data_IF_523287100696
#
_entry.id   IF_523287100696
#
_cell.length_a   1.000
_cell.length_b   1.000
_cell.length_c   1.000
_cell.angle_alpha   90.00
_cell.angle_beta   90.00
_cell.angle_gamma   90.00
#
_symmetry.space_group_name_H-M   'P 1'
#
loop_
_entity.id
_entity.type
_entity.pdbx_description
1 polymer ?
#
# COMPACT_ATOMS: atom_id res chain seq x y z
N UNK A 1 -18.66 -26.32 -46.68
CA UNK A 1 -18.48 -25.65 -47.95
C UNK A 1 -19.08 -24.56 -48.42
N UNK A 2 -19.00 -23.47 -48.29
CA UNK A 2 -19.40 -21.82 -48.95
C UNK A 2 -20.70 -21.69 -47.56
N UNK A 3 -20.94 -20.14 -47.81
CA UNK A 3 -19.80 -19.05 -47.58
C UNK A 3 -21.15 -17.70 -48.02
N UNK A 4 -20.59 -16.41 -47.45
CA UNK A 4 -21.37 -15.14 -48.05
C UNK A 4 -22.79 -15.01 -47.73
N UNK A 5 -23.70 -13.90 -47.45
CA UNK A 5 -23.10 -12.85 -47.33
C UNK A 5 -24.24 -11.85 -48.37
N UNK A 6 -24.79 -10.31 -48.34
CA UNK A 6 -24.68 -9.21 -46.99
C UNK A 6 -25.34 -8.63 -47.21
N UNK A 7 -25.94 -7.74 -46.05
CA UNK A 7 -26.53 -6.12 -46.05
C UNK A 7 -28.12 -6.25 -46.55
N UNK A 8 -29.08 -5.85 -45.75
CA UNK A 8 -29.00 -4.48 -45.04
C UNK A 8 -30.02 -3.32 -45.95
N UNK A 9 -30.98 -3.18 -45.75
CA UNK A 9 -32.21 -1.51 -46.23
C UNK A 9 -32.88 -1.35 -45.15
N UNK A 10 -32.85 0.01 -45.02
CA UNK A 10 -33.67 1.29 -44.74
C UNK A 10 -34.23 2.27 -45.76
N UNK A 11 -35.58 3.06 -46.00
CA UNK A 11 -36.57 3.24 -44.57
C UNK A 11 -38.00 3.91 -44.92
N UNK A 12 -38.35 4.37 -44.21
CA UNK A 12 -39.86 4.73 -44.48
C UNK A 12 -40.99 4.94 -45.27
N UNK A 13 -42.20 5.46 -44.98
CA UNK A 13 -42.79 6.22 -44.58
C UNK A 13 -44.23 6.65 -43.92
N UNK A 14 -44.49 7.38 -42.96
CA UNK A 14 -45.86 7.89 -42.67
C UNK A 14 -47.57 7.29 -43.26
N UNK A 15 -48.11 7.14 -41.61
CA UNK A 15 -49.06 7.72 -41.72
C UNK A 15 -50.44 7.81 -40.11
N UNK A 16 -50.90 9.00 -40.39
CA UNK A 16 -52.04 9.19 -38.55
C UNK A 16 -52.70 9.04 -38.26
N UNK A 17 -52.64 8.73 -37.14
CA UNK A 17 -54.02 9.50 -36.21
C UNK A 17 -53.25 9.95 -34.78
N UNK A 18 -53.70 10.68 -33.86
CA UNK A 18 -54.38 11.25 -32.50
C UNK A 18 -53.63 10.06 -31.49
N UNK A 19 -52.70 10.44 -30.16
CA UNK A 19 -53.32 11.04 -29.38
C UNK A 19 -52.24 11.69 -28.30
N UNK A 20 -52.54 12.94 -27.91
CA UNK A 20 -51.32 13.94 -27.55
C UNK A 20 -51.19 13.36 -26.14
N UNK A 21 -49.76 13.06 -25.65
CA UNK A 21 -49.16 12.61 -24.64
C UNK A 21 -48.58 13.71 -23.85
N UNK A 22 -48.67 14.38 -22.77
CA UNK A 22 -47.57 15.33 -21.93
C UNK A 22 -46.74 14.58 -21.22
N UNK A 23 -45.62 14.74 -21.19
CA UNK A 23 -44.46 14.37 -20.04
C UNK A 23 -44.70 15.38 -18.89
N UNK A 24 -45.54 15.01 -17.80
CA UNK A 24 -45.51 15.58 -16.77
C UNK A 24 -44.37 14.82 -15.91
N UNK A 25 -43.19 15.26 -15.79
CA UNK A 25 -42.62 15.63 -14.17
C UNK A 25 -41.41 16.15 -14.48
N UNK A 26 -41.39 17.54 -14.18
CA UNK A 26 -39.87 18.32 -14.29
C UNK A 26 -39.38 18.70 -12.41
N UNK A 27 -38.95 17.22 -11.89
CA UNK A 27 -38.23 17.51 -11.23
C UNK A 27 -37.65 18.55 -11.05
N UNK A 28 -38.06 19.41 -9.67
CA UNK A 28 -37.29 20.90 -9.58
C UNK A 28 -36.01 20.68 -9.12
N UNK A 29 -34.93 21.57 -9.79
CA UNK A 29 -33.74 21.92 -9.40
C UNK A 29 -33.52 22.62 -8.57
N UNK A 30 -32.96 21.94 -7.15
CA UNK A 30 -32.85 22.20 -5.86
C UNK A 30 -31.77 23.08 -5.69
N UNK A 31 -32.38 24.61 -5.96
CA UNK A 31 -31.27 26.11 -6.13
C UNK A 31 -30.74 25.48 -4.74
N UNK A 32 -29.65 25.03 -4.25
CA UNK A 32 -28.74 24.88 -3.14
C UNK A 32 -28.69 26.54 -3.02
N UNK A 33 -28.83 27.20 -2.33
CA UNK A 33 -28.84 28.48 -1.48
C UNK A 33 -27.46 28.41 -0.54
N UNK A 34 -26.03 28.62 -1.37
CA UNK A 34 -24.67 28.57 -0.67
C UNK A 34 -25.05 29.49 0.65
N UNK A 35 -25.96 29.27 1.52
CA UNK A 35 -25.71 30.51 3.04
C UNK A 35 -24.25 30.20 3.54
N UNK A 36 -23.89 31.26 3.12
CA UNK A 36 -22.23 31.44 3.79
C UNK A 36 -22.29 31.54 5.21
N UNK A 37 -22.05 30.62 5.81
CA UNK A 37 -21.30 30.52 7.00
C UNK A 37 -19.98 29.72 6.80
N UNK A 38 -19.05 29.48 6.12
CA UNK A 38 -17.63 29.32 6.58
C UNK A 38 -17.13 29.13 7.87
N UNK A 39 -17.89 28.28 8.85
CA UNK A 39 -17.91 27.93 10.30
C UNK A 39 -16.45 27.31 9.81
N UNK A 40 -15.55 28.70 10.84
CA UNK A 40 -13.98 27.85 10.65
C UNK A 40 -13.66 27.01 11.88
N UNK A 41 -14.27 26.05 12.57
CA UNK A 41 -13.84 25.25 13.60
C UNK A 41 -12.79 25.27 13.74
N UNK A 42 -11.77 26.14 14.29
CA UNK A 42 -10.65 26.39 14.96
C UNK A 42 -10.49 24.80 15.72
N UNK A 43 -10.03 23.60 14.99
CA UNK A 43 -9.42 22.57 15.62
C UNK A 43 -8.33 22.89 16.33
N UNK A 44 -8.37 22.24 17.71
CA UNK A 44 -7.00 22.11 18.54
C UNK A 44 -5.70 21.33 17.98
N UNK A 45 -4.57 21.20 18.49
CA UNK A 45 -3.46 20.45 18.22
C UNK A 45 -4.07 19.42 18.10
N UNK A 46 -4.42 18.74 19.39
CA UNK A 46 -5.10 17.36 19.79
C UNK A 46 -5.35 17.24 19.22
N UNK A 47 -6.79 17.58 18.24
CA UNK A 47 -8.02 17.27 17.75
C UNK A 47 -7.18 17.00 16.35
N UNK A 48 -6.48 17.84 15.69
CA UNK A 48 -5.58 17.63 14.33
C UNK A 48 -4.39 16.72 14.06
N UNK A 49 -4.04 16.08 15.57
CA UNK A 49 -3.17 14.77 16.11
C UNK A 49 -4.21 13.76 16.40
N UNK A 50 -4.97 14.07 16.19
CA UNK A 50 -6.08 12.13 16.54
C UNK A 50 -6.06 12.06 17.70
N UNK A 51 -5.63 12.67 18.90
CA UNK A 51 -5.27 12.00 20.11
C UNK A 51 -6.58 12.00 21.16
N UNK A 52 -7.68 11.96 20.76
CA UNK A 52 -9.27 11.26 20.96
C UNK A 52 -9.25 10.25 20.46
N UNK A 53 -8.73 10.15 19.33
CA UNK A 53 -8.92 8.33 19.13
C UNK A 53 -8.41 7.44 19.72
N UNK A 54 -7.35 7.94 20.49
CA UNK A 54 -6.19 6.93 21.57
C UNK A 54 -7.46 6.24 21.98
N UNK A 55 -8.38 6.80 23.07
CA UNK A 55 -9.30 6.22 23.75
C UNK A 55 -10.36 5.31 22.65
N UNK A 56 -10.29 5.44 21.77
CA UNK A 56 -11.75 4.52 21.43
C UNK A 56 -11.37 3.58 20.78
N UNK A 57 -12.39 2.27 21.51
CA UNK A 57 -12.41 1.05 21.15
C UNK A 57 -12.22 0.66 19.91
N UNK A 58 -12.51 1.35 18.49
CA UNK A 58 -12.61 1.15 17.49
C UNK A 58 -11.39 1.34 16.63
N UNK A 59 -10.34 2.03 17.52
CA UNK A 59 -9.02 2.26 17.13
C UNK A 59 -8.43 1.16 17.16
N UNK A 60 -8.74 0.65 18.54
CA UNK A 60 -7.76 -0.41 18.82
C UNK A 60 -8.65 -2.12 18.32
N UNK A 61 -9.33 -1.96 17.81
CA UNK A 61 -9.83 -3.14 16.63
C UNK A 61 -9.38 -3.07 15.58
N UNK A 62 -9.66 -2.11 15.04
CA UNK A 62 -8.71 -2.10 13.92
C UNK A 62 -7.08 -2.12 13.87
N UNK A 63 -6.11 -1.43 14.72
CA UNK A 63 -5.00 -2.00 14.94
C UNK A 63 -4.81 -3.67 15.21
N UNK A 64 -5.53 -4.43 16.06
CA UNK A 64 -5.70 -6.22 16.20
C UNK A 64 -5.80 -6.55 14.53
N UNK A 65 -6.56 -5.78 13.60
CA UNK A 65 -6.72 -6.27 12.34
C UNK A 65 -5.01 -6.09 11.63
N UNK A 66 -4.93 -4.72 12.02
CA UNK A 66 -3.06 -4.56 11.08
C UNK A 66 -2.40 -5.54 11.71
N UNK A 67 -2.48 -5.71 13.13
CA UNK A 67 -1.36 -7.03 13.84
C UNK A 67 -1.44 -8.19 13.10
N UNK A 68 -2.94 -8.64 12.89
CA UNK A 68 -2.96 -10.21 12.52
C UNK A 68 -2.70 -9.99 10.96
N UNK A 69 -3.28 -9.15 10.48
CA UNK A 69 -2.72 -9.13 8.91
C UNK A 69 -1.45 -8.90 8.11
N UNK A 70 -0.62 -7.93 9.41
CA UNK A 70 1.02 -7.81 9.21
C UNK A 70 1.54 -9.81 9.54
N UNK A 71 1.15 -10.44 10.63
CA UNK A 71 1.81 -11.38 10.71
C UNK A 71 1.19 -12.41 9.91
N UNK A 72 -0.30 -12.63 8.95
CA UNK A 72 -0.23 -13.38 8.22
C UNK A 72 0.37 -13.15 7.14
N UNK A 73 0.32 -11.36 6.67
CA UNK A 73 1.37 -10.93 5.17
C UNK A 73 2.66 -11.77 5.71
N UNK A 74 3.36 -11.15 6.78
CA UNK A 74 5.18 -11.70 6.94
C UNK A 74 5.01 -13.39 7.14
N UNK A 75 4.63 -13.65 7.08
CA UNK A 75 4.16 -15.35 7.70
C UNK A 75 4.20 -16.17 5.83
N UNK A 76 3.10 -15.41 5.53
CA UNK A 76 3.09 -16.18 3.74
C UNK A 76 3.70 -15.56 2.88
N UNK A 77 4.25 -14.35 2.77
CA UNK A 77 5.46 -13.97 1.62
C UNK A 77 6.78 -14.50 1.95
N UNK A 78 7.31 -14.82 3.58
CA UNK A 78 8.78 -15.22 3.73
C UNK A 78 8.60 -16.57 3.21
N UNK A 79 7.39 -17.22 3.47
CA UNK A 79 7.35 -18.97 3.24
C UNK A 79 7.15 -18.79 1.84
N UNK A 80 6.66 -18.05 0.84
CA UNK A 80 7.03 -17.73 -0.79
C UNK A 80 8.30 -17.64 -1.15
N UNK A 81 8.72 -16.52 -0.17
CA UNK A 81 10.41 -16.28 -0.62
C UNK A 81 11.16 -17.86 -0.36
N UNK A 82 10.85 -18.76 0.85
CA UNK A 82 11.87 -19.38 1.15
C UNK A 82 11.46 -20.80 0.01
N UNK A 83 10.33 -20.84 -0.32
CA UNK A 83 9.44 -21.76 -1.22
C UNK A 83 10.24 -22.06 -2.33
N UNK A 84 10.09 -20.26 -3.08
CA UNK A 84 10.75 -20.19 -4.52
C UNK A 84 11.79 -20.34 -4.87
N UNK A 85 12.79 -20.45 -3.56
CA UNK A 85 14.19 -20.31 -4.13
C UNK A 85 14.62 -21.70 -3.39
N UNK A 86 13.84 -22.37 -2.72
CA UNK A 86 14.05 -23.95 -2.28
C UNK A 86 13.74 -24.80 -3.37
N UNK A 87 12.87 -24.74 -3.98
CA UNK A 87 12.27 -25.82 -5.09
C UNK A 87 12.94 -25.55 -6.92
N UNK A 88 13.97 -25.13 -6.54
CA UNK A 88 15.05 -24.80 -7.55
C UNK A 88 14.30 -24.89 -9.46
N UNK A 89 13.07 -24.14 -8.94
CA UNK A 89 12.09 -24.28 -10.46
C UNK A 89 13.23 -23.15 -11.20
N UNK A 90 12.59 -23.23 -12.59
CA UNK A 90 13.34 -22.46 -13.50
C UNK A 90 13.28 -21.36 -14.13
N UNK A 91 12.33 -20.71 -13.10
CA UNK A 91 11.66 -19.02 -13.27
C UNK A 91 11.15 -18.78 -11.75
N UNK A 92 12.30 -18.84 -10.69
CA UNK A 92 11.68 -18.91 -9.11
C UNK A 92 11.22 -17.23 -8.96
N UNK A 93 11.77 -16.06 -9.58
CA UNK A 93 11.35 -14.83 -9.35
C UNK A 93 10.12 -14.53 -9.92
N UNK A 94 9.62 -14.86 -10.98
CA UNK A 94 7.83 -15.12 -11.88
C UNK A 94 6.98 -15.58 -10.48
N UNK A 95 7.63 -17.00 -10.37
CA UNK A 95 6.44 -17.59 -9.49
C UNK A 95 6.27 -16.89 -8.21
N UNK A 96 7.58 -16.38 -7.41
CA UNK A 96 7.33 -15.56 -6.34
C UNK A 96 6.24 -14.40 -6.46
N UNK A 97 6.83 -13.35 -7.62
CA UNK A 97 6.16 -12.42 -7.36
C UNK A 97 4.75 -12.39 -7.77
N UNK A 98 4.28 -13.63 -8.65
CA UNK A 98 2.65 -13.77 -8.79
C UNK A 98 2.17 -14.56 -7.73
N UNK A 99 2.59 -14.96 -6.76
CA UNK A 99 1.87 -15.87 -5.62
C UNK A 99 2.05 -14.59 -4.46
N UNK A 100 3.21 -13.82 -4.46
CA UNK A 100 3.24 -12.52 -3.73
C UNK A 100 1.98 -11.73 -3.54
N UNK A 101 1.67 -11.14 -5.43
CA UNK A 101 0.76 -10.23 -5.66
C UNK A 101 -0.94 -10.85 -5.55
N UNK A 102 -1.34 -12.29 -5.69
CA UNK A 102 -2.35 -12.76 -5.07
C UNK A 102 -2.35 -12.52 -3.74
N UNK A 103 -1.57 -12.78 -2.66
CA UNK A 103 -0.93 -13.18 -1.16
C UNK A 103 -1.61 -11.70 -0.98
N UNK A 104 -1.26 -10.87 -1.39
CA UNK A 104 -1.45 -9.42 -1.10
C UNK A 104 -2.84 -9.06 -1.13
N UNK A 105 -3.04 -9.06 -2.31
CA UNK A 105 -5.02 -8.86 -2.80
C UNK A 105 -5.59 -9.67 -1.74
N UNK A 106 -5.81 -11.22 -1.51
CA UNK A 106 -6.79 -11.63 -0.50
C UNK A 106 -6.39 -10.98 0.93
N UNK A 107 -5.28 -10.89 1.00
CA UNK A 107 -5.14 -10.26 2.49
C UNK A 107 -5.86 -8.34 2.49
N UNK A 108 -5.62 -8.01 1.63
CA UNK A 108 -6.54 -6.77 1.68
C UNK A 108 -7.63 -6.70 1.72
N UNK A 109 -8.48 -7.73 1.42
CA UNK A 109 -9.88 -7.89 0.70
C UNK A 109 -10.29 -8.52 2.37
N UNK A 110 -9.36 -9.68 3.25
CA UNK A 110 -9.50 -9.96 4.43
C UNK A 110 -9.19 -8.75 5.56
N UNK A 111 -8.35 -7.74 5.28
CA UNK A 111 -8.20 -6.90 6.60
C UNK A 111 -8.95 -5.81 6.56
N UNK A 112 -9.57 -5.01 5.11
CA UNK A 112 -10.07 -4.30 4.85
C UNK A 112 -11.03 -3.72 5.33
N UNK A 113 -12.28 -4.48 5.89
CA UNK A 113 -13.20 -4.59 6.58
C UNK A 113 -13.14 -4.05 8.32
N UNK A 114 -11.93 -4.16 9.23
CA UNK A 114 -11.78 -3.95 10.72
C UNK A 114 -10.90 -2.95 10.37
N UNK A 115 -10.01 -2.30 9.52
CA UNK A 115 -9.07 -1.36 9.60
C UNK A 115 -8.81 -0.30 8.55
N UNK A 116 -9.42 -0.90 7.43
CA UNK A 116 -8.70 -0.41 6.45
C UNK A 116 -7.73 -0.88 5.34
N UNK A 117 -6.86 -2.23 5.80
CA UNK A 117 -5.99 -3.33 5.04
C UNK A 117 -4.50 -2.25 5.36
N UNK A 118 -4.36 -1.89 5.55
CA UNK A 118 -2.42 -0.90 5.38
C UNK A 118 -1.56 -1.90 5.39
N UNK A 119 -1.73 -2.72 6.63
CA UNK A 119 -1.01 -3.66 6.80
C UNK A 119 0.40 -3.89 6.47
N UNK A 120 1.03 -2.08 6.46
CA UNK A 120 2.44 -2.08 5.69
C UNK A 120 2.27 -0.21 6.26
N UNK A 121 3.60 -0.24 7.00
CA UNK A 121 4.01 0.91 7.89
C UNK A 121 3.90 2.40 6.47
N UNK A 122 4.59 2.07 5.56
CA UNK A 122 4.23 2.75 4.08
C UNK A 122 2.54 3.63 3.81
N UNK A 123 2.00 2.56 3.78
CA UNK A 123 0.87 3.01 3.69
C UNK A 123 0.22 3.43 4.60
N UNK A 124 0.15 3.57 6.30
CA UNK A 124 -0.31 3.93 7.06
C UNK A 124 0.87 5.52 6.84
N UNK A 125 1.99 5.50 6.82
CA UNK A 125 2.75 6.88 6.52
C UNK A 125 2.37 7.65 5.51
N UNK A 126 2.03 7.38 4.74
CA UNK A 126 1.84 7.71 3.01
C UNK A 126 -0.17 8.20 3.47
N UNK A 127 -0.81 7.23 3.86
CA UNK A 127 -2.43 8.02 4.36
C UNK A 127 -2.04 9.03 4.96
N UNK A 128 -1.98 9.15 6.21
CA UNK A 128 -1.24 10.31 7.29
C UNK A 128 -0.57 11.50 6.39
N UNK A 129 0.14 11.71 5.96
CA UNK A 129 0.35 12.41 5.16
C UNK A 129 -0.44 13.42 4.05
N UNK A 130 -1.21 12.65 3.26
CA UNK A 130 -2.62 12.89 2.96
C UNK A 130 -3.84 12.90 3.63
N UNK A 131 -3.74 12.91 5.00
CA UNK A 131 -4.68 13.74 5.58
C UNK A 131 -5.54 11.97 5.98
N UNK A 132 -5.67 10.80 5.15
CA UNK A 132 -6.63 9.98 5.34
C UNK A 132 -6.86 9.38 6.63
N UNK A 133 -5.83 9.60 7.46
CA UNK A 133 -5.88 8.85 9.34
C UNK A 133 -4.77 10.22 10.01
N UNK A 134 -5.20 10.17 10.90
CA UNK A 134 -4.71 11.37 12.05
C UNK A 134 -3.52 10.24 12.23
N UNK A 135 -2.22 11.32 12.59
CA UNK A 135 -1.09 10.96 13.13
C UNK A 135 -0.89 9.76 14.27
N UNK A 136 -2.08 10.12 15.20
CA UNK A 136 -1.95 8.95 16.51
C UNK A 136 -2.50 7.90 16.26
N UNK A 137 -3.55 7.70 14.86
CA UNK A 137 -3.73 6.53 14.32
C UNK A 137 -2.96 5.50 13.74
N UNK A 138 -1.65 6.49 12.90
CA UNK A 138 -0.73 5.75 12.24
C UNK A 138 0.38 5.04 12.99
N UNK A 139 1.01 5.91 14.33
CA UNK A 139 1.82 5.34 15.30
C UNK A 139 1.24 4.37 15.91
N UNK A 140 0.05 4.19 16.02
CA UNK A 140 -0.60 2.73 16.75
C UNK A 140 -0.91 1.33 15.69
N UNK A 141 -0.76 2.16 14.53
CA UNK A 141 -0.96 1.06 13.17
C UNK A 141 0.57 0.43 12.48
N UNK A 142 1.32 1.11 12.75
CA UNK A 142 2.71 1.36 12.89
C UNK A 142 3.16 0.40 13.35
N UNK A 143 2.97 0.47 14.83
CA UNK A 143 3.50 -0.13 16.05
C UNK A 143 2.84 -1.58 15.86
N UNK A 144 1.57 -2.06 16.01
CA UNK A 144 0.63 -2.93 15.64
C UNK A 144 1.17 -3.79 13.98
N UNK A 145 1.68 -3.00 13.07
CA UNK A 145 2.07 -3.73 11.76
C UNK A 145 3.65 -4.47 12.54
N UNK A 146 4.08 -3.86 13.04
CA UNK A 146 5.81 -4.19 13.64
C UNK A 146 6.08 -5.25 14.43
N UNK A 147 4.55 -5.58 14.82
CA UNK A 147 4.76 -6.61 16.04
C UNK A 147 4.10 -7.97 15.35
N UNK A 148 3.05 -7.62 14.59
CA UNK A 148 2.90 -8.26 13.24
C UNK A 148 3.75 -8.82 12.79
N UNK A 149 4.48 -8.47 11.81
CA UNK A 149 5.74 -9.11 10.75
C UNK A 149 6.53 -9.86 12.11
N UNK A 150 6.42 -9.31 13.53
CA UNK A 150 7.71 -10.03 14.67
C UNK A 150 6.97 -11.28 14.77
N UNK A 151 5.66 -11.18 15.18
CA UNK A 151 4.67 -12.45 15.23
C UNK A 151 4.66 -13.68 14.08
N UNK A 152 4.46 -12.92 12.55
CA UNK A 152 4.84 -13.60 11.46
C UNK A 152 6.16 -14.52 11.60
N UNK A 153 7.01 -14.00 11.99
CA UNK A 153 8.50 -14.67 11.31
C UNK A 153 9.00 -15.70 12.40
N UNK A 154 7.68 -15.50 13.63
CA UNK A 154 8.28 -16.05 15.09
C UNK A 154 7.45 -17.16 14.48
N UNK A 155 6.06 -17.30 14.19
CA UNK A 155 5.43 -18.54 13.19
C UNK A 155 5.83 -19.18 12.34
N UNK A 156 6.52 -18.41 11.10
CA UNK A 156 7.69 -19.12 10.32
C UNK A 156 8.96 -19.99 10.96
N UNK A 157 9.66 -19.45 11.92
CA UNK A 157 10.43 -20.16 12.48
C UNK A 157 10.25 -21.37 13.54
N UNK A 158 8.88 -21.51 13.65
CA UNK A 158 8.30 -22.16 14.76
C UNK A 158 8.05 -23.94 13.73
N UNK A 159 7.82 -23.43 12.49
CA UNK A 159 7.47 -24.40 10.88
C UNK A 159 8.44 -24.41 10.44
N UNK A 160 9.61 -24.29 10.03
CA UNK A 160 10.58 -24.63 9.24
C UNK A 160 11.92 -25.48 9.91
N UNK A 161 12.65 -25.72 9.32
CA UNK A 161 14.07 -26.53 10.07
C UNK A 161 15.23 -25.45 10.22
N UNK A 162 15.96 -25.66 11.35
CA UNK A 162 17.45 -24.93 11.59
C UNK A 162 18.38 -24.98 10.46
N UNK A 163 17.67 -25.58 9.61
CA UNK A 163 19.15 -25.37 8.05
C UNK A 163 18.34 -24.30 7.08
N UNK A 164 16.51 -24.12 6.80
CA UNK A 164 16.06 -23.63 6.09
C UNK A 164 16.12 -22.13 6.74
N UNK A 165 15.66 -21.74 8.02
CA UNK A 165 16.13 -21.07 8.82
C UNK A 165 17.31 -20.02 8.50
N UNK A 166 18.96 -20.62 8.60
CA UNK A 166 20.00 -20.72 8.35
C UNK A 166 20.27 -19.98 7.01
N UNK A 167 19.51 -20.84 6.11
CA UNK A 167 20.27 -20.82 4.69
C UNK A 167 19.47 -19.70 3.75
N UNK A 168 18.19 -19.52 4.50
CA UNK A 168 16.98 -18.22 3.77
C UNK A 168 16.88 -16.75 4.53
N UNK A 169 17.66 -16.82 5.78
CA UNK A 169 17.53 -16.09 6.88
C UNK A 169 15.67 -15.59 6.90
N UNK A 170 14.98 -16.60 7.42
CA UNK A 170 13.57 -16.99 7.54
C UNK A 170 12.95 -15.48 6.47
N UNK A 171 13.55 -15.69 5.14
CA UNK A 171 12.93 -14.97 4.08
C UNK A 171 13.00 -13.37 4.16
N UNK A 172 13.93 -13.03 4.97
CA UNK A 172 14.10 -11.33 5.54
C UNK A 172 14.51 -10.76 4.78
N UNK A 173 14.17 -9.41 4.93
CA UNK A 173 14.67 -8.67 3.69
C UNK A 173 16.55 -8.28 4.15
N UNK A 174 17.36 -8.25 3.03
CA UNK A 174 18.96 -8.28 2.92
C UNK A 174 19.88 -7.44 2.09
N UNK A 175 20.59 -6.73 2.28
CA UNK A 175 21.04 -5.96 0.88
C UNK A 175 22.19 -6.87 0.40
N UNK A 176 22.76 -8.11 1.39
CA UNK A 176 23.67 -9.13 0.34
C UNK A 176 23.52 -10.40 0.90
N UNK A 177 24.21 -11.46 0.56
CA UNK A 177 23.76 -12.05 0.72
C UNK A 177 25.56 -13.24 0.65
N UNK A 178 25.66 -14.31 1.54
CA UNK A 178 27.45 -14.75 0.93
C UNK A 178 26.65 -16.28 0.11
N UNK A 179 27.73 -16.29 -0.84
CA UNK A 179 27.25 -17.51 -2.07
C UNK A 179 28.25 -18.08 -2.37
N UNK A 180 28.33 -19.13 -2.12
CA UNK A 180 29.35 -19.72 -2.91
C UNK A 180 30.36 -19.30 -4.59
N UNK A 181 31.83 -19.10 -4.37
CA UNK A 181 32.08 -18.31 -5.42
C UNK A 181 33.76 -19.30 -5.88
N UNK A 182 34.12 -18.92 -6.69
CA UNK A 182 35.53 -20.21 -7.43
C UNK A 182 36.38 -20.03 -6.17
N UNK A 183 36.41 -19.36 -5.76
CA UNK A 183 38.04 -19.07 -4.68
C UNK A 183 37.40 -18.98 -3.23
N UNK A 184 36.26 -19.21 -3.05
CA UNK A 184 35.51 -19.02 -1.66
C UNK A 184 34.33 -18.50 -1.60
N UNK A 185 33.97 -18.14 0.12
CA UNK A 185 32.39 -17.51 -0.03
C UNK A 185 32.70 -16.02 -0.61
N UNK A 186 31.76 -15.48 -1.68
CA UNK A 186 31.65 -14.26 -2.09
C UNK A 186 30.20 -13.95 -1.70
N UNK A 187 30.29 -12.68 -1.30
CA UNK A 187 29.32 -11.30 -1.19
C UNK A 187 28.93 -10.98 -2.08
N UNK A 188 27.68 -11.29 -2.34
CA UNK A 188 26.64 -10.91 -3.33
C UNK A 188 25.25 -10.10 -3.02
N UNK A 189 25.35 -8.99 -3.62
CA UNK A 189 23.85 -8.14 -3.17
C UNK A 189 24.52 -6.57 -4.14
N UNK A 190 23.63 -6.01 -2.99
CA UNK A 190 23.25 -4.41 -3.58
C UNK A 190 24.35 -3.48 -2.54
N UNK A 191 24.35 -2.56 -2.85
CA UNK A 191 25.33 -1.79 -2.44
C UNK A 191 24.11 -0.97 -1.61
N UNK A 192 24.67 0.17 -0.21
CA UNK A 192 23.36 0.66 0.66
C UNK A 192 23.21 1.37 -0.14
N UNK A 193 23.48 1.98 -0.63
CA UNK A 193 23.26 3.48 -1.93
C UNK A 193 22.09 2.84 -2.82
N UNK A 194 22.64 2.28 -3.70
CA UNK A 194 21.59 0.94 -4.61
C UNK A 194 20.17 0.64 -4.14
N UNK A 195 20.55 -0.19 -2.93
CA UNK A 195 19.33 -0.24 -2.12
C UNK A 195 18.48 0.49 -1.38
N UNK A 196 18.51 1.93 -1.47
CA UNK A 196 18.32 2.46 -0.88
C UNK A 196 17.12 3.63 -2.11
N UNK A 197 18.29 3.39 -3.05
CA UNK A 197 17.36 3.93 -4.13
C UNK A 197 16.20 3.03 -5.05
N UNK A 198 16.51 1.72 -5.01
CA UNK A 198 15.85 0.88 -5.08
C UNK A 198 14.04 0.94 -4.60
N UNK A 199 14.58 0.84 -3.00
CA UNK A 199 13.58 1.08 -2.07
C UNK A 199 12.65 2.62 -2.31
N UNK A 200 13.65 2.92 -2.61
CA UNK A 200 12.94 4.54 -2.63
C UNK A 200 11.59 4.58 -4.00
N UNK A 201 12.25 4.06 -5.64
CA UNK A 201 11.67 4.27 -6.82
C UNK A 201 10.59 3.14 -6.45
N UNK A 202 10.94 2.05 -6.37
CA UNK A 202 9.75 0.54 -6.10
C UNK A 202 8.64 1.34 -4.95
N UNK A 203 8.97 2.07 -3.92
CA UNK A 203 7.80 2.17 -2.79
C UNK A 203 7.42 3.91 -3.74
N UNK A 204 7.79 4.18 -4.77
CA UNK A 204 6.86 5.57 -5.21
C UNK A 204 6.23 5.23 -6.59
N UNK A 205 7.01 4.03 -6.90
CA UNK A 205 5.99 3.44 -8.09
C UNK A 205 4.50 2.98 -7.32
N UNK A 206 4.84 2.17 -6.61
CA UNK A 206 3.72 1.09 -5.62
C UNK A 206 2.39 2.46 -5.29
N UNK A 207 3.34 3.15 -4.63
CA UNK A 207 2.21 4.43 -4.15
C UNK A 207 1.37 4.97 -5.35
N UNK A 208 2.01 5.31 -6.49
CA UNK A 208 1.33 6.06 -7.31
C UNK A 208 0.87 5.50 -8.56
N UNK A 209 0.96 4.36 -8.37
CA UNK A 209 0.99 3.42 -9.95
C UNK A 209 -0.44 2.51 -8.77
N UNK A 210 -0.37 2.14 -7.91
CA UNK A 210 -1.88 1.50 -7.04
C UNK A 210 -2.37 2.33 -5.80
N UNK A 211 -1.88 2.28 -4.85
CA UNK A 211 -2.39 3.02 -3.47
C UNK A 211 -3.17 4.46 -3.66
N UNK A 212 -2.63 5.26 -4.84
CA UNK A 212 -3.31 6.86 -5.21
C UNK A 212 -5.04 6.27 -6.14
N UNK A 213 -5.22 4.79 -5.96
CA UNK A 213 -6.52 4.63 -6.70
C UNK A 213 -7.35 4.02 -5.49
N UNK A 214 -6.23 3.89 -4.23
CA UNK A 214 -7.16 3.64 -3.33
C UNK A 214 -7.70 4.51 -2.25
N UNK A 215 -6.66 5.40 -2.56
CA UNK A 215 -7.33 6.70 -2.00
C UNK A 215 -8.04 7.76 -2.41
N UNK A 216 -7.92 7.95 -3.98
CA UNK A 216 -9.75 8.62 -4.70
C UNK A 216 -10.77 7.31 -4.39
N UNK A 217 -11.61 8.14 -3.59
CA UNK A 217 -12.80 7.81 -3.45
C UNK A 217 -13.87 7.64 -4.77
N UNK A 218 -13.26 8.11 -5.85
CA UNK A 218 -14.60 8.24 -7.26
C UNK A 218 -13.69 6.98 -7.92
N UNK A 219 -12.58 6.92 -8.14
CA UNK A 219 -11.88 5.65 -8.75
C UNK A 219 -12.29 4.35 -7.99
N UNK A 220 -11.90 4.12 -6.65
CA UNK A 220 -12.65 3.44 -5.91
C UNK A 220 -13.94 2.43 -5.89
N UNK A 221 -14.86 3.68 -6.25
CA UNK A 221 -16.43 4.00 -6.25
C UNK A 221 -16.57 2.83 -7.77
N UNK A 222 -16.23 3.54 -8.76
CA UNK A 222 -16.21 3.26 -10.23
C UNK A 222 -15.21 1.94 -10.27
N UNK A 223 -14.57 1.44 -10.29
CA UNK A 223 -13.15 0.50 -9.86
C UNK A 223 -13.94 -0.92 -8.89
N UNK A 224 -14.40 -0.35 -8.01
CA UNK A 224 -15.07 -1.81 -6.70
C UNK A 224 -13.88 -2.39 -6.21
N UNK A 225 -13.73 -2.44 -4.48
CA UNK A 225 -12.91 -2.43 -3.74
C UNK A 225 -11.81 -3.63 -4.32
N UNK A 226 -12.82 -5.20 -5.54
CA UNK A 226 -11.60 -6.47 -5.36
C UNK A 226 -11.10 -6.15 -6.54
N UNK A 227 -11.26 -4.82 -7.24
CA UNK A 227 -10.28 -4.64 -8.86
C UNK A 227 -9.44 -3.56 -8.31
N UNK A 228 -9.44 -2.65 -7.55
CA UNK A 228 -8.35 -2.00 -6.78
C UNK A 228 -7.14 -2.81 -5.99
N UNK A 229 -7.93 -3.62 -5.30
CA UNK A 229 -6.74 -4.39 -4.41
C UNK A 229 -6.32 -5.21 -5.40
N UNK A 230 -6.64 -6.03 -6.21
CA UNK A 230 -6.15 -7.18 -7.50
C UNK A 230 -5.01 -6.11 -8.09
N UNK A 231 -5.63 -4.74 -8.22
CA UNK A 231 -4.26 -3.98 -8.80
C UNK A 231 -2.95 -3.34 -8.39
N UNK A 232 -3.16 -3.18 -6.56
CA UNK A 232 -2.70 -2.85 -5.93
C UNK A 232 -1.46 -4.38 -5.55
N UNK A 233 -2.39 -5.50 -5.53
CA UNK A 233 -1.61 -6.72 -5.74
C UNK A 233 -0.70 -7.18 -6.97
N UNK A 234 -1.25 -6.49 -8.31
CA UNK A 234 -0.22 -7.19 -9.39
C UNK A 234 0.78 -6.26 -9.74
N UNK A 235 0.63 -4.63 -9.15
CA UNK A 235 2.08 -4.06 -9.00
C UNK A 235 2.88 -4.18 -8.25
N UNK A 236 2.37 -4.56 -6.84
CA UNK A 236 3.50 -5.23 -6.01
C UNK A 236 4.33 -6.36 -6.60
N UNK A 237 3.57 -6.92 -6.89
CA UNK A 237 4.23 -8.54 -7.46
C UNK A 237 5.28 -7.67 -8.52
N UNK A 238 4.81 -7.51 -9.52
CA UNK A 238 5.41 -6.89 -10.79
C UNK A 238 6.72 -5.89 -10.29
N UNK A 239 6.71 -5.13 -9.13
CA UNK A 239 7.61 -4.46 -8.47
C UNK A 239 8.76 -5.51 -7.86
N UNK A 240 7.99 -6.79 -7.19
CA UNK A 240 8.77 -7.57 -6.84
C UNK A 240 9.71 -8.65 -7.82
N UNK A 241 9.26 -8.60 -8.92
CA UNK A 241 9.34 -9.44 -10.47
C UNK A 241 10.39 -8.13 -11.02
N UNK A 242 10.67 -7.08 -11.15
CA UNK A 242 11.13 -6.20 -11.71
C UNK A 242 12.41 -6.39 -10.60
N UNK A 243 12.58 -5.77 -9.36
CA UNK A 243 13.12 -5.50 -8.81
C UNK A 243 14.54 -6.81 -8.24
N UNK A 244 13.65 -8.28 -8.60
CA UNK A 244 14.81 -9.55 -8.04
C UNK A 244 15.37 -9.48 -9.06
N UNK A 245 14.48 -9.37 -10.53
CA UNK A 245 15.17 -9.48 -11.81
C UNK A 245 16.31 -8.67 -11.94
N UNK A 246 15.95 -7.24 -12.60
CA UNK A 246 17.30 -6.07 -12.82
C UNK A 246 18.45 -6.17 -11.38
N UNK A 247 18.23 -5.83 -10.54
CA UNK A 247 18.96 -6.22 -9.24
C UNK A 247 20.01 -7.52 -9.88
N UNK A 248 19.27 -9.14 -10.07
CA UNK A 248 20.06 -9.90 -10.43
C UNK A 248 21.26 -10.73 -9.50
N UNK A 249 21.46 -10.04 -8.80
CA UNK A 249 22.17 -10.68 -7.47
C UNK A 249 21.68 -11.63 -6.48
N UNK A 250 22.33 -12.77 -6.28
CA UNK A 250 21.70 -13.93 -6.86
C UNK A 250 21.37 -14.20 -5.02
N UNK A 251 19.99 -14.17 -4.13
CA UNK A 251 20.00 -14.27 -3.09
C UNK A 251 19.42 -12.77 -2.54
N UNK A 252 19.12 -11.85 -3.55
CA UNK A 252 18.55 -10.32 -2.87
C UNK A 252 16.94 -11.26 -3.39
N UNK A 253 15.77 -11.10 -2.31
CA UNK A 253 14.22 -11.09 -2.61
C UNK A 253 13.75 -10.70 -3.00
N UNK A 254 14.42 -9.08 -3.58
CA UNK A 254 13.86 -7.93 -3.82
C UNK A 254 12.86 -6.62 -3.45
N UNK A 255 12.78 -5.87 -3.65
CA UNK A 255 12.84 -4.47 -2.65
C UNK A 255 11.37 -5.09 -1.56
N UNK A 256 11.83 -4.16 -0.62
CA UNK A 256 11.19 -4.97 0.41
C UNK A 256 9.76 -4.39 0.78
N UNK A 257 9.31 -2.50 0.54
CA UNK A 257 8.81 -1.83 0.29
C UNK A 257 7.63 -1.94 1.46
N UNK A 258 7.53 -2.82 2.19
CA UNK A 258 7.12 -2.84 3.91
C UNK A 258 7.77 -2.97 4.87
N UNK A 259 8.56 -1.82 5.79
CA UNK A 259 9.18 -1.87 6.60
C UNK A 259 9.16 -3.03 7.93
N UNK A 260 7.53 -3.04 8.00
CA UNK A 260 7.23 -4.28 8.94
C UNK A 260 7.89 -5.86 8.42
N UNK A 261 7.49 -6.05 7.24
CA UNK A 261 7.92 -7.43 6.51
C UNK A 261 9.14 -7.42 6.64
N UNK A 262 10.19 -6.16 6.81
CA UNK A 262 11.88 -6.48 7.15
C UNK A 262 12.11 -6.26 8.60
N UNK A 263 11.08 -5.67 9.70
CA UNK A 263 11.94 -5.48 10.92
C UNK A 263 11.39 -6.81 11.60
N UNK A 264 10.20 -7.86 11.01
CA UNK A 264 9.59 -8.60 12.24
C UNK A 264 11.14 -10.03 11.88
N UNK A 265 11.64 -10.22 10.72
CA UNK A 265 12.81 -11.36 10.22
C UNK A 265 13.92 -10.97 11.18
N UNK A 266 13.98 -9.92 10.95
CA UNK A 266 15.32 -8.93 11.37
C UNK A 266 15.56 -8.89 12.78
N UNK A 267 14.65 -8.49 14.02
CA UNK A 267 14.43 -8.94 14.96
C UNK A 267 14.59 -10.42 15.66
N UNK A 268 13.77 -11.22 14.71
CA UNK A 268 13.71 -12.87 15.29
C UNK A 268 15.15 -13.38 14.88
N UNK A 269 15.12 -13.51 13.85
CA UNK A 269 16.76 -14.05 13.12
C UNK A 269 18.26 -13.51 13.65
N UNK A 270 18.10 -12.16 13.79
CA UNK A 270 19.33 -11.11 14.04
C UNK A 270 20.51 -11.10 12.81
N UNK A 271 21.62 -11.10 12.54
CA UNK A 271 22.85 -10.57 12.16
C UNK A 271 22.46 -9.94 10.97
N UNK A 272 22.85 -10.37 9.42
CA UNK A 272 23.00 -9.74 8.46
C UNK A 272 21.91 -9.22 8.10
N UNK A 273 20.50 -9.41 8.71
CA UNK A 273 19.74 -8.84 8.10
C UNK A 273 19.36 -7.09 8.86
N UNK A 274 20.01 -7.00 10.30
CA UNK A 274 20.40 -5.65 10.27
C UNK A 274 21.59 -4.83 9.38
N UNK A 275 22.56 -5.40 8.39
CA UNK A 275 23.38 -4.56 7.76
C UNK A 275 22.73 -3.80 6.70
N UNK A 276 22.97 -2.68 6.67
CA UNK A 276 21.78 -1.34 6.19
C UNK A 276 20.73 -1.40 6.34
N UNK A 277 19.51 -2.08 7.01
CA UNK A 277 18.55 -2.10 7.84
C UNK A 277 17.84 -0.82 7.73
N UNK A 278 18.47 0.00 8.04
CA UNK A 278 17.88 1.32 7.83
C UNK A 278 17.11 1.73 6.20
N UNK A 279 17.68 1.50 5.27
CA UNK A 279 17.53 1.54 4.26
C UNK A 279 15.90 1.49 3.94
N UNK A 280 15.77 0.38 4.58
CA UNK A 280 14.45 -0.42 4.08
C UNK A 280 13.23 0.61 4.46
N UNK A 281 13.72 1.59 5.94
CA UNK A 281 12.87 2.38 6.57
C UNK A 281 12.78 3.97 5.86
N UNK A 282 13.79 4.26 5.71
CA UNK A 282 14.41 5.63 5.09
C UNK A 282 14.16 5.51 3.36
N UNK A 283 14.06 4.61 2.44
CA UNK A 283 14.41 4.83 1.50
C UNK A 283 12.23 4.80 1.06
N UNK A 284 11.43 4.09 1.67
CA UNK A 284 10.42 4.30 1.52
C UNK A 284 9.33 5.27 2.48
N UNK A 285 9.62 5.77 3.15
CA UNK A 285 9.53 7.16 4.04
C UNK A 285 9.67 7.74 3.03
N UNK A 286 10.95 8.57 2.54
CA UNK A 286 11.46 9.30 1.36
C UNK A 286 10.56 9.23 0.28
N UNK A 287 9.90 8.18 -0.50
CA UNK A 287 8.91 8.22 -1.39
C UNK A 287 7.95 8.30 -0.92
N UNK A 288 7.55 8.30 0.60
CA UNK A 288 5.85 9.00 0.78
C UNK A 288 5.81 9.85 0.81
N UNK A 289 6.88 10.85 1.18
CA UNK A 289 7.13 12.22 1.19
C UNK A 289 7.12 12.65 -0.58
N UNK A 290 7.94 12.20 -1.42
CA UNK A 290 7.96 12.43 -3.21
C UNK A 290 6.34 12.40 -3.63
N UNK A 291 5.57 11.57 -3.12
CA UNK A 291 4.37 10.87 -3.56
C UNK A 291 3.27 11.67 -2.79
N UNK A 292 3.62 12.37 -1.72
CA UNK A 292 2.86 13.14 -1.20
C UNK A 292 2.77 14.82 -2.04
N UNK A 293 4.29 14.99 -2.39
CA UNK A 293 4.46 16.33 -2.73
C UNK A 293 3.83 16.11 -4.26
N UNK A 294 4.24 14.95 -5.14
CA UNK A 294 3.44 15.09 -6.63
C UNK A 294 1.76 14.61 -5.91
N UNK A 295 0.90 14.55 -4.82
CA UNK A 295 -0.64 14.73 -4.77
C UNK A 295 -0.63 16.11 -4.93
N UNK A 296 0.37 17.35 -4.30
CA UNK A 296 -0.14 18.67 -4.17
C UNK A 296 -0.34 19.35 -5.20
N UNK A 297 0.72 18.46 -6.51
CA UNK A 297 0.73 19.73 -7.59
C UNK A 297 -0.66 19.38 -8.17
N UNK A 298 -1.18 18.21 -8.03
CA UNK A 298 -2.65 17.78 -8.73
C UNK A 298 -3.67 19.27 -8.66
N UNK A 299 -4.65 19.74 -9.00
CA UNK A 299 -5.07 20.71 -8.61
C UNK A 299 -5.99 20.42 -7.82
N UNK A 300 -6.56 20.74 -6.96
CA UNK A 300 -7.72 20.70 -5.37
C UNK A 300 -8.88 20.23 -6.48
N UNK A 301 -9.43 21.24 -7.80
CA UNK A 301 -11.41 20.81 -8.20
C UNK A 301 -11.07 19.24 -8.83
N UNK A 302 -10.14 18.29 -8.40
CA UNK A 302 -9.60 16.91 -8.79
C UNK A 302 -9.80 16.37 -7.72
N UNK A 303 -9.46 16.75 -7.10
CA UNK A 303 -8.69 15.98 -5.57
C UNK A 303 -10.17 16.54 -3.94
N UNK A 304 -11.24 15.70 -3.99
CA UNK A 304 -11.81 15.88 -3.26
C UNK A 304 -11.93 14.89 -1.90
N UNK A 305 -11.08 14.86 -1.32
CA UNK A 305 -10.81 14.42 -0.18
C UNK A 305 -12.03 14.51 1.20
N UNK A 306 -13.44 14.70 0.62
CA UNK A 306 -14.27 14.88 1.38
C UNK A 306 -14.39 14.38 3.12
N UNK A 307 -13.81 14.97 3.76
CA UNK A 307 -14.01 14.52 5.65
C UNK A 307 -12.56 14.36 6.38
N UNK A 308 -11.76 15.08 5.71
CA UNK A 308 -10.35 14.15 6.27
C UNK A 308 -9.44 15.80 6.28
N UNK A 309 -9.75 17.15 5.44
CA UNK A 309 -8.72 18.27 5.51
C UNK A 309 -8.34 18.72 7.21
N UNK A 310 -9.01 18.33 8.06
CA UNK A 310 -8.55 18.71 10.31
C UNK A 310 -6.96 17.84 9.83
N UNK A 311 -7.31 16.54 9.12
CA UNK A 311 -5.65 15.66 9.45
C UNK A 311 -4.61 15.69 8.05
N UNK A 312 -4.55 16.65 7.53
CA UNK A 312 -3.09 16.83 6.61
C UNK A 312 -2.40 17.41 6.88
N UNK A 313 -1.23 16.76 6.64
CA UNK A 313 -0.05 17.24 7.12
C UNK A 313 0.71 18.58 7.10
N UNK A 314 0.11 19.74 5.95
CA UNK A 314 0.66 20.69 5.63
C UNK A 314 -0.43 22.06 6.83
N UNK A 315 -1.56 21.39 6.97
CA UNK A 315 -2.49 21.82 8.02
C UNK A 315 -2.15 21.46 9.45
N UNK A 316 -1.29 20.57 9.53
CA UNK A 316 -0.45 19.99 11.39
C UNK A 316 0.15 21.23 11.06
N UNK A 317 1.16 21.18 10.08
CA UNK A 317 2.42 21.97 10.15
C UNK A 317 2.13 23.43 10.43
N UNK A 318 1.28 23.96 9.93
CA UNK A 318 0.79 25.29 10.00
C UNK A 318 0.18 25.65 11.28
N UNK A 319 -0.75 24.97 12.22
CA UNK A 319 -0.40 24.90 13.40
C UNK A 319 0.50 24.77 14.35
N UNK A 320 1.41 24.22 13.87
CA UNK A 320 2.39 23.92 15.00
C UNK A 320 2.98 24.86 14.63
N UNK A 321 3.39 25.59 13.62
CA UNK A 321 4.52 27.22 13.57
C UNK A 321 3.45 28.14 13.65
N UNK A 322 2.39 27.94 14.15
CA UNK A 322 1.57 29.22 14.26
C UNK A 322 1.22 29.65 15.89
N UNK A 323 2.30 28.70 16.92
CA UNK A 323 1.53 28.95 18.12
C UNK A 323 3.10 29.98 18.87
N UNK A 324 3.44 30.41 18.19
CA UNK A 324 4.36 31.31 18.86
C UNK A 324 4.36 33.02 18.54
N UNK A 325 3.03 33.49 18.05
CA UNK A 325 2.36 34.54 18.01
C UNK A 325 1.36 35.46 18.30
N UNK A 326 1.08 35.37 19.56
CA UNK A 326 -0.50 35.65 19.72
C UNK A 326 0.17 35.63 21.48
N UNK A 327 0.76 36.57 22.18
CA UNK A 327 0.29 37.43 23.10
C UNK A 327 1.21 38.04 23.64
#
# INVERSE_FOLDING_TARGET
>A
MGSVGVQAFVDEENLSNGTRIQPVSSTPKQHWKENGEKRQTSFTLGERLGLDELFTLNLWRASVGELLGSAVLVFAIDTIVISSIHTETKTPNLLLSFLIGITVTILLLAVHPVSGGHINPVISFSATLVGLISMSRAVVYILAQCAGGVLGALALKAVVSSQIQNAFSLGGCTLTVIAPGPNGPLTVGLETEQAFWLEFICTFIFLFASIWMAYDHRQRNELGLVLVFTIIGLVLGLLVFISTTVTGQKGYAGAGINPARCIGPALVRGGHLWDGHWVFWAGPAAACVAFYIYIKIIPSQHFHIVGYEKHDFFNVLRALGGSNGGH
#
